data_IF_901077880240
#
_entry.id   IF_901077880240
#
_cell.length_a   1.000
_cell.length_b   1.000
_cell.length_c   1.000
_cell.angle_alpha   90.00
_cell.angle_beta   90.00
_cell.angle_gamma   90.00
#
_symmetry.space_group_name_H-M   'P 1'
#
loop_
_entity.id
_entity.type
_entity.pdbx_description
1 polymer ?
#
# COMPACT_ATOMS: atom_id res chain seq x y z
N UNK A 1 -32.31 0.30 6.34
CA UNK A 1 -30.95 0.02 5.97
C UNK A 1 -30.27 -0.10 7.25
N UNK A 2 -29.58 -1.06 8.24
CA UNK A 2 -29.04 -0.47 9.23
C UNK A 2 -27.46 -0.54 9.20
N UNK A 3 -27.42 0.72 9.12
CA UNK A 3 -26.27 1.61 8.62
C UNK A 3 -24.88 1.07 10.34
N UNK A 4 -24.15 0.29 9.70
CA UNK A 4 -23.26 -0.51 10.55
C UNK A 4 -21.74 0.30 11.14
N UNK A 5 -22.74 0.91 12.53
CA UNK A 5 -21.71 1.83 12.93
C UNK A 5 -20.86 1.61 13.57
N UNK A 6 -19.21 2.37 13.63
CA UNK A 6 -18.11 1.56 14.12
C UNK A 6 -17.50 3.05 15.34
N UNK A 7 -18.00 2.98 16.36
CA UNK A 7 -17.52 3.72 17.57
C UNK A 7 -16.20 3.49 18.30
N UNK A 8 -15.18 4.12 18.41
CA UNK A 8 -13.82 3.97 18.75
C UNK A 8 -14.11 4.83 20.07
N UNK A 9 -13.70 4.64 21.69
CA UNK A 9 -13.30 5.16 22.64
C UNK A 9 -12.62 4.94 23.26
N UNK A 10 -11.53 5.98 23.61
CA UNK A 10 -10.49 5.55 24.35
C UNK A 10 -10.88 6.40 26.00
N UNK A 11 -10.05 5.48 26.55
CA UNK A 11 -10.51 5.59 28.12
C UNK A 11 -8.90 5.79 28.88
N UNK A 12 -8.84 6.78 29.59
CA UNK A 12 -7.52 6.64 30.57
C UNK A 12 -8.56 6.13 31.87
N UNK A 13 -7.76 4.89 32.11
CA UNK A 13 -8.02 4.69 33.43
C UNK A 13 -7.11 2.93 33.64
N UNK A 14 -6.91 2.12 34.84
CA UNK A 14 -6.34 0.90 35.35
C UNK A 14 -7.34 0.18 34.67
N UNK A 15 -6.95 -1.31 33.91
CA UNK A 15 -7.46 -2.46 33.35
C UNK A 15 -8.97 -2.83 34.05
N UNK A 16 -9.11 -2.23 35.35
CA UNK A 16 -10.24 -2.99 35.84
C UNK A 16 -11.31 -1.99 35.87
N UNK A 17 -10.98 -1.25 35.96
CA UNK A 17 -12.12 0.51 35.65
C UNK A 17 -12.33 0.47 34.36
N UNK A 18 -11.08 0.03 33.43
CA UNK A 18 -11.81 0.09 32.00
C UNK A 18 -13.14 -0.84 31.40
N UNK A 19 -12.78 -2.31 32.31
CA UNK A 19 -13.53 -3.18 31.43
C UNK A 19 -15.21 -2.57 32.77
N UNK A 20 -14.99 -2.44 33.74
CA UNK A 20 -15.96 -2.09 34.32
C UNK A 20 -17.37 -0.94 33.37
N UNK A 21 -16.16 0.28 32.99
CA UNK A 21 -16.92 1.24 32.42
C UNK A 21 -17.30 0.59 30.67
N UNK A 22 -16.59 -0.32 30.02
CA UNK A 22 -17.06 -0.95 28.84
C UNK A 22 -18.38 -2.06 29.02
N UNK A 23 -18.52 -2.34 30.39
CA UNK A 23 -19.81 -2.94 30.66
C UNK A 23 -21.25 -2.43 30.83
N UNK A 24 -20.89 -1.26 31.61
CA UNK A 24 -22.13 -0.15 32.11
C UNK A 24 -21.84 0.26 30.22
N UNK A 25 -21.63 1.04 29.35
CA UNK A 25 -21.67 1.37 28.35
C UNK A 25 -22.40 0.27 27.70
N UNK A 26 -22.31 -0.67 27.36
CA UNK A 26 -22.68 -2.44 27.01
C UNK A 26 -24.34 -1.85 27.28
N UNK A 27 -24.30 -2.29 28.60
CA UNK A 27 -26.06 -2.28 28.92
C UNK A 27 -26.14 -1.11 29.05
N UNK A 28 -26.21 0.16 28.88
CA UNK A 28 -26.69 1.53 28.42
C UNK A 28 -26.99 1.25 26.73
N UNK A 29 -26.13 0.92 25.70
CA UNK A 29 -26.51 0.85 24.32
C UNK A 29 -27.32 -0.28 24.20
N UNK A 30 -27.21 -1.46 24.80
CA UNK A 30 -28.66 -2.65 24.86
C UNK A 30 -30.24 -2.39 25.56
N UNK A 31 -30.03 -1.50 27.10
CA UNK A 31 -31.03 -1.68 27.32
C UNK A 31 -31.70 -0.48 27.45
N UNK A 32 -30.96 0.53 27.30
CA UNK A 32 -31.80 2.04 27.28
C UNK A 32 -31.48 1.96 25.70
N UNK A 33 -31.16 2.09 24.59
CA UNK A 33 -30.80 2.41 23.09
C UNK A 33 -31.35 1.70 22.38
N UNK A 34 -31.94 0.28 23.12
CA UNK A 34 -31.80 -1.11 22.46
C UNK A 34 -31.28 -1.65 21.37
N UNK A 35 -29.86 -0.87 21.02
CA UNK A 35 -29.10 -1.30 20.21
C UNK A 35 -28.20 -3.05 20.41
N UNK A 36 -28.18 -3.38 19.23
CA UNK A 36 -27.51 -5.18 19.19
C UNK A 36 -25.99 -4.62 18.77
N UNK A 37 -25.06 -4.74 20.25
CA UNK A 37 -23.76 -5.19 19.78
C UNK A 37 -23.29 -5.82 19.50
N UNK A 38 -22.48 -6.20 18.74
CA UNK A 38 -21.62 -7.50 18.14
C UNK A 38 -20.31 -7.32 19.02
N UNK A 39 -20.27 -8.61 19.64
CA UNK A 39 -19.73 -9.01 20.89
C UNK A 39 -18.46 -9.41 20.03
N UNK A 40 -18.27 -9.90 18.88
CA UNK A 40 -16.68 -10.19 18.06
C UNK A 40 -16.29 -9.63 17.51
N UNK A 41 -16.63 -8.47 17.45
CA UNK A 41 -16.10 -7.50 17.04
C UNK A 41 -15.89 -6.09 18.06
N UNK A 42 -16.89 -5.97 19.06
CA UNK A 42 -16.84 -4.96 20.47
C UNK A 42 -15.41 -5.82 21.41
N UNK A 43 -14.50 -5.12 21.97
CA UNK A 43 -14.28 -5.50 22.77
C UNK A 43 -13.09 -4.34 23.49
N UNK A 44 -13.52 -4.07 24.85
CA UNK A 44 -12.01 -3.35 25.69
C UNK A 44 -10.93 -4.09 25.71
N UNK A 45 -9.78 -3.49 25.38
CA UNK A 45 -8.15 -3.55 24.91
C UNK A 45 -7.89 -2.80 25.16
N UNK A 46 -6.01 -2.32 24.99
CA UNK A 46 -5.26 -1.58 25.18
C UNK A 46 -5.38 -0.84 24.03
N UNK A 47 -4.96 0.35 23.90
CA UNK A 47 -4.99 1.22 22.74
C UNK A 47 -4.03 0.74 21.57
N UNK A 48 -2.90 0.28 22.26
CA UNK A 48 -1.78 -0.61 21.24
C UNK A 48 -2.14 -1.73 20.31
N UNK A 49 -1.79 -1.86 18.92
CA UNK A 49 -2.22 -2.97 18.21
C UNK A 49 -4.34 -2.89 18.36
N UNK A 50 -5.15 -1.90 18.76
CA UNK A 50 -6.56 -1.43 18.47
C UNK A 50 -6.11 -1.17 16.64
N UNK A 51 -7.20 -1.87 16.05
CA UNK A 51 -8.07 -1.53 14.67
C UNK A 51 -8.60 -0.54 14.39
N UNK A 52 -9.23 0.18 14.05
CA UNK A 52 -10.73 0.94 13.55
C UNK A 52 -10.49 1.64 12.14
N UNK A 53 -11.46 1.42 11.57
CA UNK A 53 -11.38 2.09 9.72
C UNK A 53 -10.00 1.90 9.05
N UNK A 54 -9.14 0.57 9.47
CA UNK A 54 -8.24 0.86 8.38
C UNK A 54 -6.84 1.51 9.18
N UNK A 55 -6.95 1.93 10.62
CA UNK A 55 -6.13 2.45 11.20
C UNK A 55 -5.47 1.40 11.87
N UNK A 56 -4.44 1.82 12.66
CA UNK A 56 -4.06 0.79 13.66
C UNK A 56 -3.35 1.74 14.63
N UNK A 57 -3.56 1.24 15.90
CA UNK A 57 -2.90 2.18 16.76
C UNK A 57 -1.61 1.70 17.05
N UNK A 58 -0.19 2.06 17.56
CA UNK A 58 1.01 1.69 18.02
C UNK A 58 1.22 2.42 18.64
N UNK A 59 2.04 1.94 20.24
CA UNK A 59 3.41 2.32 21.17
C UNK A 59 2.75 3.59 21.42
N UNK A 60 3.77 4.06 22.29
CA UNK A 60 3.22 4.79 23.17
C UNK A 60 2.86 6.54 22.46
N UNK A 61 1.55 6.67 23.25
CA UNK A 61 1.45 7.96 22.71
C UNK A 61 0.04 7.66 21.45
N UNK A 62 0.12 6.59 20.91
CA UNK A 62 -1.27 6.15 20.38
C UNK A 62 -0.98 6.48 18.59
N UNK A 63 0.44 5.75 17.95
CA UNK A 63 1.16 6.46 16.64
C UNK A 63 -0.20 5.70 15.43
N UNK A 64 -0.71 7.15 14.75
CA UNK A 64 -1.90 6.34 14.04
C UNK A 64 -1.05 5.76 12.65
N UNK A 65 -1.12 4.27 12.80
CA UNK A 65 -0.76 3.33 11.32
C UNK A 65 -1.42 2.97 10.46
N UNK A 66 -1.50 2.78 9.35
CA UNK A 66 -2.17 1.99 8.13
C UNK A 66 -2.18 0.64 8.87
N UNK A 67 -3.28 -0.20 8.72
CA UNK A 67 -3.01 -1.53 9.43
C UNK A 67 -2.65 -2.60 8.45
N UNK A 68 -1.97 -3.91 8.82
CA UNK A 68 -1.16 -4.54 7.74
C UNK A 68 -2.29 -5.34 7.15
N UNK A 69 -3.54 -5.64 7.32
CA UNK A 69 -4.40 -5.80 6.27
C UNK A 69 -4.69 -4.82 4.89
N UNK A 70 -4.91 -3.66 5.58
CA UNK A 70 -4.92 -2.40 4.21
C UNK A 70 -3.33 -2.84 3.42
N UNK A 71 -2.53 -2.71 4.12
CA UNK A 71 -1.40 -2.47 3.68
C UNK A 71 -0.86 -3.45 2.24
N UNK A 72 -1.67 -4.99 2.28
CA UNK A 72 -1.51 -6.42 1.98
C UNK A 72 -2.78 -5.85 0.65
N UNK A 73 -4.24 -5.65 1.34
CA UNK A 73 -5.09 -5.09 0.20
C UNK A 73 -4.28 -4.17 -0.74
N UNK A 74 -3.20 -3.02 -0.24
CA UNK A 74 -3.46 -2.22 -1.33
C UNK A 74 -2.04 -2.87 -2.72
N UNK A 75 -1.55 -3.33 -1.81
CA UNK A 75 -0.08 -4.64 -2.63
C UNK A 75 -0.91 -5.30 -3.78
N UNK A 76 -1.96 -6.13 -3.29
CA UNK A 76 -3.01 -6.69 -4.16
C UNK A 76 -3.60 -6.10 -5.10
N UNK A 77 -4.09 -4.99 -4.64
CA UNK A 77 -5.11 -4.41 -6.21
C UNK A 77 -3.61 -3.53 -6.67
N UNK A 78 -2.99 -3.16 -6.22
CA UNK A 78 -1.99 -2.64 -7.26
C UNK A 78 -1.45 -3.53 -8.05
N UNK A 79 -1.33 -5.39 -7.97
CA UNK A 79 -0.89 -6.01 -8.35
C UNK A 79 -1.76 -6.55 -9.78
N UNK A 80 -2.79 -6.18 -9.93
CA UNK A 80 -4.27 -6.51 -10.36
C UNK A 80 -3.72 -5.39 -11.22
N UNK A 81 -4.37 -4.26 -11.15
CA UNK A 81 -3.69 -2.83 -12.08
C UNK A 81 -2.40 -3.30 -12.54
N UNK A 82 -1.08 -3.58 -12.20
CA UNK A 82 -0.14 -3.29 -12.63
C UNK A 82 -0.02 -4.68 -13.42
N UNK A 83 -0.81 -5.71 -13.49
CA UNK A 83 -0.47 -7.23 -14.38
C UNK A 83 -0.69 -6.65 -15.57
N UNK A 84 0.15 -7.67 -16.74
CA UNK A 84 0.22 -8.14 -17.66
C UNK A 84 -1.88 -8.98 -18.48
N UNK A 85 -2.32 -8.42 -18.15
CA UNK A 85 -4.11 -8.68 -18.48
C UNK A 85 -4.90 -7.34 -19.26
N UNK A 86 -5.50 -8.10 -20.29
CA UNK A 86 -6.89 -7.95 -21.00
C UNK A 86 -6.13 -6.61 -22.50
N UNK A 87 -4.65 -6.88 -22.91
CA UNK A 87 -4.33 -6.08 -23.83
C UNK A 87 -3.78 -4.08 -23.82
N UNK A 88 -4.36 -4.21 -22.13
CA UNK A 88 -4.24 -2.49 -22.18
C UNK A 88 -2.71 -2.43 -22.41
N UNK A 89 -2.17 -1.42 -22.14
CA UNK A 89 -1.12 -0.30 -22.68
C UNK A 89 -0.28 -0.16 -21.41
N UNK A 90 0.77 0.02 -21.26
CA UNK A 90 1.55 0.46 -20.14
C UNK A 90 0.62 1.70 -19.59
N UNK A 91 0.73 2.76 -20.65
CA UNK A 91 0.27 4.34 -19.77
C UNK A 91 -1.07 3.98 -19.41
N UNK A 92 -1.82 3.28 -19.88
CA UNK A 92 -3.49 2.98 -19.11
C UNK A 92 -3.05 2.60 -18.17
N UNK A 93 -2.10 1.10 -17.83
CA UNK A 93 -2.11 0.93 -16.71
C UNK A 93 -1.53 1.27 -15.11
N UNK A 94 -0.64 2.62 -16.01
CA UNK A 94 0.28 3.60 -14.88
C UNK A 94 -1.29 4.43 -14.58
N UNK A 95 -2.31 5.08 -14.89
CA UNK A 95 -2.78 5.68 -15.03
C UNK A 95 -3.66 5.42 -14.01
N UNK A 96 -4.52 4.51 -14.47
CA UNK A 96 -5.54 3.72 -13.74
C UNK A 96 -4.87 3.57 -12.26
N UNK A 97 -3.29 2.63 -11.86
CA UNK A 97 -2.72 2.78 -10.75
C UNK A 97 -2.18 3.76 -9.80
N UNK A 98 -2.24 5.01 -10.38
CA UNK A 98 -2.05 6.84 -10.30
C UNK A 98 -3.11 7.04 -9.78
N UNK A 99 -4.66 6.93 -10.62
CA UNK A 99 -5.89 7.34 -10.11
C UNK A 99 -6.31 6.80 -8.25
N UNK A 100 -6.16 5.31 -8.22
CA UNK A 100 -6.38 4.47 -7.53
C UNK A 100 -5.30 4.87 -5.81
N UNK A 101 -4.00 5.19 -6.76
CA UNK A 101 -2.92 5.57 -5.61
C UNK A 101 -3.41 6.99 -4.79
N UNK A 102 -3.82 7.39 -5.66
CA UNK A 102 -4.13 9.11 -5.12
C UNK A 102 -5.13 9.22 -4.02
N UNK A 103 -6.85 8.31 -4.24
CA UNK A 103 -7.09 8.21 -3.52
C UNK A 103 -6.74 7.68 -2.31
N UNK A 104 -6.43 6.26 -2.56
CA UNK A 104 -5.50 5.28 -1.10
C UNK A 104 -4.88 6.45 -0.30
N UNK A 105 -3.80 7.32 -0.65
CA UNK A 105 -3.01 7.99 -0.34
C UNK A 105 -4.18 9.07 0.02
N UNK A 106 -4.87 9.76 -0.21
CA UNK A 106 -5.47 10.47 0.18
C UNK A 106 -6.14 10.28 1.64
N UNK A 107 -7.11 9.19 1.51
CA UNK A 107 -7.73 8.45 2.61
C UNK A 107 -6.72 8.05 4.10
N UNK A 108 -5.14 7.80 3.29
CA UNK A 108 -4.22 7.26 4.69
C UNK A 108 -3.52 8.21 4.92
N UNK A 109 -4.00 9.77 4.38
CA UNK A 109 -2.59 10.22 4.56
C UNK A 109 -2.07 10.72 6.31
N UNK A 110 -2.87 10.08 7.24
CA UNK A 110 -2.35 10.51 8.63
C UNK A 110 -1.39 9.27 9.15
N UNK A 111 -0.61 8.07 7.96
CA UNK A 111 0.26 7.36 8.57
C UNK A 111 1.42 8.45 8.97
N UNK A 112 2.13 8.06 10.03
CA UNK A 112 2.96 8.87 10.64
C UNK A 112 4.25 8.13 9.66
N UNK A 113 4.90 7.36 9.33
CA UNK A 113 5.53 5.98 9.16
C UNK A 113 6.00 6.58 7.34
N UNK A 114 6.92 7.61 7.43
CA UNK A 114 7.21 7.08 6.24
C UNK A 114 8.08 6.39 5.72
N UNK A 115 8.56 5.16 6.07
CA UNK A 115 9.30 4.36 5.79
C UNK A 115 8.16 3.35 5.01
N UNK A 116 6.94 2.91 5.55
CA UNK A 116 6.16 2.56 4.72
C UNK A 116 5.54 2.93 3.53
N UNK A 117 5.35 4.52 2.77
CA UNK A 117 5.50 4.67 1.39
C UNK A 117 6.52 4.42 1.00
N UNK A 118 8.06 4.52 1.33
CA UNK A 118 9.05 4.50 0.96
C UNK A 118 9.06 2.80 0.45
N UNK A 119 9.33 1.93 1.36
CA UNK A 119 8.86 0.72 0.99
C UNK A 119 7.56 -0.16 -0.03
N UNK A 120 6.77 0.50 -0.10
CA UNK A 120 5.87 0.15 -1.10
C UNK A 120 6.42 1.25 -1.96
N UNK A 121 7.00 1.98 -2.32
CA UNK A 121 7.41 2.48 -3.59
C UNK A 121 8.72 1.70 -4.07
N UNK A 122 9.60 0.83 -3.18
CA UNK A 122 10.36 0.32 -3.93
C UNK A 122 9.84 -1.13 -4.20
N UNK A 123 8.70 -1.85 -3.62
CA UNK A 123 7.51 -2.57 -4.08
C UNK A 123 7.22 -2.44 -5.80
N UNK A 124 6.75 -0.94 -6.10
CA UNK A 124 5.79 -0.64 -6.82
C UNK A 124 6.82 -0.49 -8.18
N UNK A 125 7.67 -0.11 -7.95
CA UNK A 125 8.80 -0.02 -8.87
C UNK A 125 9.65 -1.70 -9.35
N UNK A 126 9.83 -2.59 -8.54
CA UNK A 126 9.99 -4.23 -8.62
C UNK A 126 8.73 -4.34 -9.76
N UNK A 127 7.95 -4.30 -8.89
CA UNK A 127 6.54 -4.57 -9.97
C UNK A 127 5.91 -3.92 -11.06
N UNK A 128 6.53 -2.81 -11.40
CA UNK A 128 6.21 -2.21 -12.95
C UNK A 128 7.57 -2.96 -13.51
N UNK A 129 8.76 -3.12 -13.27
CA UNK A 129 10.03 -3.30 -13.97
C UNK A 129 9.38 -5.05 -14.21
N UNK A 130 8.93 -5.84 -13.30
CA UNK A 130 7.85 -7.04 -13.61
C UNK A 130 7.28 -6.94 -15.13
N UNK A 131 6.17 -6.14 -14.85
CA UNK A 131 5.43 -6.01 -16.03
C UNK A 131 6.25 -5.60 -17.24
N UNK A 132 7.45 -4.41 -17.71
CA UNK A 132 7.99 -4.72 -18.58
C UNK A 132 8.25 -5.53 -18.80
N UNK A 133 9.42 -6.85 -18.00
CA UNK A 133 9.59 -7.70 -18.68
C UNK A 133 8.85 -8.84 -18.95
N UNK A 134 7.87 -8.74 -18.39
CA UNK A 134 6.50 -9.88 -18.54
C UNK A 134 6.05 -9.41 -19.91
N UNK A 135 5.84 -8.00 -20.28
CA UNK A 135 5.96 -7.76 -21.79
C UNK A 135 6.81 -8.02 -22.91
N UNK A 136 8.02 -7.90 -22.85
CA UNK A 136 9.08 -8.21 -23.59
C UNK A 136 8.85 -9.90 -23.77
N UNK A 137 7.90 -9.99 -24.56
CA UNK A 137 8.01 -12.02 -24.60
C UNK A 137 8.79 -12.72 -24.72
N UNK A 138 9.76 -12.01 -26.05
CA UNK A 138 10.76 -12.81 -26.82
C UNK A 138 12.37 -12.52 -26.13
N UNK A 139 13.45 -13.66 -26.00
CA UNK A 139 14.44 -13.15 -25.95
C UNK A 139 15.00 -12.36 -26.64
N UNK A 140 14.99 -11.99 -27.82
CA UNK A 140 15.30 -11.40 -28.73
C UNK A 140 14.70 -9.48 -28.70
N UNK A 141 13.32 -9.60 -28.46
CA UNK A 141 13.10 -8.29 -28.03
C UNK A 141 13.47 -8.28 -26.66
N UNK A 142 13.80 -9.00 -25.25
CA UNK A 142 14.30 -7.90 -24.47
C UNK A 142 15.71 -7.34 -24.69
N UNK A 143 16.36 -8.01 -25.32
CA UNK A 143 17.85 -8.00 -25.62
C UNK A 143 17.84 -6.08 -26.51
N UNK A 144 16.81 -5.97 -27.43
CA UNK A 144 16.96 -4.78 -28.45
C UNK A 144 16.02 -3.85 -27.36
N UNK A 145 14.94 -4.19 -26.41
CA UNK A 145 14.79 -3.32 -25.32
C UNK A 145 15.88 -2.79 -24.24
N UNK A 146 16.62 -3.76 -23.93
CA UNK A 146 17.59 -3.61 -23.09
C UNK A 146 18.73 -2.50 -24.11
N UNK A 147 19.19 -3.11 -25.06
CA UNK A 147 20.30 -2.36 -26.08
C UNK A 147 19.89 -0.45 -26.08
N UNK A 148 18.25 -0.51 -26.68
CA UNK A 148 17.63 0.93 -26.39
C UNK A 148 17.80 1.92 -25.57
N UNK A 149 17.80 1.03 -24.41
CA UNK A 149 17.60 1.60 -22.76
C UNK A 149 18.93 1.79 -22.47
N UNK A 150 20.03 1.91 -23.36
CA UNK A 150 21.63 2.55 -22.81
C UNK A 150 22.18 0.75 -22.32
N UNK A 151 21.63 0.21 -22.01
CA UNK A 151 22.35 -1.48 -22.04
C UNK A 151 23.74 -1.86 -22.68
N UNK A 152 24.72 -2.22 -22.55
CA UNK A 152 26.28 -3.07 -22.80
C UNK A 152 25.21 -4.29 -24.00
N UNK A 153 26.03 -4.42 -24.89
CA UNK A 153 25.86 -6.07 -25.89
C UNK A 153 25.77 -6.96 -24.99
N UNK A 154 26.50 -6.87 -23.92
CA UNK A 154 27.09 -8.43 -23.38
C UNK A 154 26.03 -8.46 -22.14
N UNK A 155 25.79 -7.40 -21.60
CA UNK A 155 25.00 -7.64 -20.21
C UNK A 155 23.67 -7.51 -21.03
N UNK A 156 23.20 -7.14 -21.91
CA UNK A 156 21.74 -6.92 -22.45
C UNK A 156 21.26 -8.51 -22.99
N UNK A 157 22.52 -9.43 -23.51
CA UNK A 157 22.15 -10.71 -23.71
C UNK A 157 21.95 -11.58 -22.45
N UNK A 158 23.05 -11.18 -21.07
CA UNK A 158 23.17 -12.18 -20.19
C UNK A 158 21.62 -12.37 -19.66
N UNK A 159 21.42 -11.36 -19.57
CA UNK A 159 20.18 -10.97 -18.65
C UNK A 159 18.75 -11.06 -19.77
N UNK A 160 18.99 -10.53 -21.36
CA UNK A 160 17.89 -11.23 -22.08
C UNK A 160 17.39 -12.70 -22.43
N UNK A 161 18.68 -13.59 -22.48
CA UNK A 161 18.22 -14.63 -22.98
C UNK A 161 18.15 -15.48 -21.59
N UNK A 162 18.40 -15.05 -20.42
CA UNK A 162 18.17 -15.70 -18.86
C UNK A 162 16.40 -16.05 -18.83
N UNK A 163 16.65 -17.21 -18.13
CA UNK A 163 15.30 -18.22 -17.85
C UNK A 163 14.84 -18.00 -17.00
N UNK A 164 15.69 -17.00 -16.15
CA UNK A 164 15.42 -16.87 -14.63
C UNK A 164 13.98 -16.26 -14.81
N UNK A 165 13.20 -16.60 -13.67
CA UNK A 165 11.51 -16.11 -13.23
C UNK A 165 11.50 -14.38 -13.33
N UNK A 166 10.46 -13.91 -13.89
CA UNK A 166 10.49 -12.75 -14.29
C UNK A 166 10.84 -12.06 -12.63
N UNK A 167 10.13 -12.27 -11.54
CA UNK A 167 10.64 -11.43 -10.68
C UNK A 167 11.45 -11.72 -9.93
N UNK A 168 12.85 -12.37 -10.52
CA UNK A 168 14.02 -12.55 -10.23
C UNK A 168 14.90 -11.69 -10.78
N UNK A 169 14.32 -11.25 -12.44
CA UNK A 169 14.86 -10.58 -13.16
C UNK A 169 14.57 -9.17 -13.04
N UNK A 170 13.79 -8.71 -12.60
CA UNK A 170 13.07 -7.67 -12.16
C UNK A 170 14.15 -6.90 -11.47
N UNK A 171 15.23 -7.72 -10.63
CA UNK A 171 16.11 -6.80 -9.72
C UNK A 171 17.85 -6.75 -10.06
N UNK A 172 17.98 -7.72 -10.97
CA UNK A 172 19.73 -7.20 -11.28
C UNK A 172 19.81 -5.99 -11.69
N UNK A 173 21.19 -5.72 -11.94
CA UNK A 173 21.65 -4.14 -11.92
C UNK A 173 21.74 -3.73 -13.75
N UNK A 174 21.69 -4.57 -14.64
CA UNK A 174 21.05 -4.77 -16.06
C UNK A 174 19.80 -4.06 -16.03
N UNK A 175 18.63 -4.81 -15.18
CA UNK A 175 17.38 -4.28 -15.41
C UNK A 175 17.08 -2.97 -14.66
N UNK A 176 17.86 -2.82 -13.26
CA UNK A 176 17.48 -1.36 -12.73
C UNK A 176 18.14 -0.20 -13.65
N UNK A 177 19.09 -0.70 -13.95
CA UNK A 177 20.40 0.55 -14.98
C UNK A 177 18.94 1.07 -15.61
N UNK A 178 18.67 0.13 -17.15
CA UNK A 178 17.84 0.16 -18.32
C UNK A 178 16.29 0.51 -17.77
N UNK A 179 15.57 -0.14 -16.59
CA UNK A 179 14.06 0.25 -16.12
C UNK A 179 14.84 1.80 -15.21
N UNK A 180 15.64 2.77 -15.28
CA UNK A 180 16.09 3.50 -13.73
C UNK A 180 14.63 4.11 -12.97
N UNK A 181 14.96 4.37 -11.85
CA UNK A 181 13.86 5.12 -11.05
C UNK A 181 13.62 6.54 -11.80
N UNK A 182 14.65 6.95 -12.34
CA UNK A 182 14.37 8.17 -13.17
C UNK A 182 13.67 8.21 -14.54
N UNK A 183 13.71 6.70 -14.71
CA UNK A 183 12.83 6.74 -16.24
C UNK A 183 11.88 6.30 -15.89
N UNK A 184 11.02 5.21 -14.94
CA UNK A 184 10.16 5.10 -14.42
C UNK A 184 8.98 5.96 -13.81
N UNK A 185 9.48 6.93 -13.69
CA UNK A 185 9.30 8.58 -13.11
C UNK A 185 8.60 9.06 -14.45
N UNK A 186 9.31 9.47 -15.51
CA UNK A 186 9.82 10.18 -16.68
C UNK A 186 8.38 9.08 -17.12
N UNK A 187 8.39 7.78 -17.24
CA UNK A 187 7.03 7.35 -17.59
C UNK A 187 5.39 7.66 -17.18
N UNK A 188 5.39 8.33 -16.03
CA UNK A 188 4.25 8.25 -15.46
C UNK A 188 4.14 7.13 -14.22
N UNK A 189 4.90 6.55 -13.43
CA UNK A 189 4.97 5.81 -12.24
C UNK A 189 5.03 7.22 -11.27
N UNK A 190 3.54 6.95 -10.54
CA UNK A 190 3.37 7.77 -9.61
C UNK A 190 4.14 7.24 -8.02
N UNK A 191 4.69 8.20 -7.21
CA UNK A 191 5.31 8.50 -6.05
C UNK A 191 4.63 8.59 -5.30
N UNK A 192 4.43 7.12 -4.28
CA UNK A 192 3.35 7.49 -3.10
C UNK A 192 3.93 8.51 -2.01
N UNK A 193 5.07 8.64 -1.97
CA UNK A 193 6.12 8.82 -1.11
C UNK A 193 6.60 10.33 -1.04
N UNK A 194 6.40 11.38 -2.27
CA UNK A 194 6.15 12.28 -3.14
C UNK A 194 4.80 12.96 -3.16
N UNK A 195 3.72 11.77 -2.72
CA UNK A 195 2.09 12.31 -2.59
C UNK A 195 2.15 12.74 -1.01
N UNK A 196 2.59 11.38 -0.20
CA UNK A 196 2.32 11.91 1.03
C UNK A 196 2.95 13.05 1.76
N UNK A 197 4.12 13.40 1.15
CA UNK A 197 4.73 14.54 1.66
C UNK A 197 3.84 15.80 1.40
N UNK A 198 3.75 15.74 0.18
CA UNK A 198 2.71 16.93 -0.07
C UNK A 198 1.35 17.15 0.91
N UNK A 199 0.86 16.05 1.19
CA UNK A 199 0.27 16.27 2.41
C UNK A 199 0.35 16.17 3.28
N UNK A 200 1.69 16.24 4.15
CA UNK A 200 1.86 16.10 5.36
C UNK A 200 1.89 17.56 6.24
N UNK A 201 2.16 18.90 5.77
CA UNK A 201 1.45 19.88 6.01
C UNK A 201 0.29 20.04 6.66
N UNK A 202 -1.34 19.48 5.69
CA UNK A 202 -2.19 19.50 6.01
C UNK A 202 -2.53 18.70 7.36
N UNK A 203 -1.89 18.08 7.31
CA UNK A 203 -1.79 17.03 9.20
C UNK A 203 -2.05 17.82 10.39
N UNK A 204 -1.40 19.23 10.72
CA UNK A 204 -0.93 20.15 11.58
C UNK A 204 -1.66 20.92 11.89
N UNK A 205 -3.42 21.01 10.83
CA UNK A 205 -4.23 21.81 11.37
C UNK A 205 -5.29 21.03 11.43
N UNK A 206 -5.85 20.11 11.11
CA UNK A 206 -6.87 19.02 11.42
C UNK A 206 -6.55 18.36 12.67
#
# INVERSE_FOLDING_TARGET
>A
MLHNSSSLLFVVSNGSLGRTFGWRLRSFLQRTLKLIVNRDKSCVRRADGAESVGYEFRGYGGKVCVSEKKLRHFKQRASELLARKGGRSMARRMSEFTQYARGWIGYFALEQRKSVFTSLDKWLRRRVRACYWKSWRLPRTRIRKLKSLGVSHDDAYAFGASHKAVWRLSMPSGVQRALSNDWLNSNGLFSLEARWRELAPLRRTA
#
